data_IF_629908103442
#
_entry.id   IF_629908103442
#
_cell.length_a   1.000
_cell.length_b   1.000
_cell.length_c   1.000
_cell.angle_alpha   90.00
_cell.angle_beta   90.00
_cell.angle_gamma   90.00
#
_symmetry.space_group_name_H-M   'P 1'
#
loop_
_entity.id
_entity.type
_entity.pdbx_description
1 polymer ?
#
# COMPACT_ATOMS: atom_id res chain seq x y z
N UNK A 1 19.53 0.92 8.40
CA UNK A 1 18.23 0.93 8.57
C UNK A 1 16.97 1.21 7.99
N UNK A 2 16.25 0.58 6.83
CA UNK A 2 15.75 0.63 5.70
C UNK A 2 14.71 1.87 6.13
N UNK A 3 14.06 2.37 7.27
CA UNK A 3 13.46 3.47 8.32
C UNK A 3 13.95 4.32 8.25
N UNK A 4 15.09 4.54 8.50
CA UNK A 4 16.11 5.82 8.74
C UNK A 4 15.84 7.16 7.50
N UNK A 5 15.81 7.03 6.98
CA UNK A 5 15.39 8.23 5.69
C UNK A 5 14.13 8.40 5.34
N UNK A 6 13.44 7.40 5.33
CA UNK A 6 11.59 7.34 5.16
C UNK A 6 11.32 7.60 6.29
N UNK A 7 11.79 8.13 7.84
CA UNK A 7 11.02 8.90 8.93
C UNK A 7 11.63 9.81 8.78
N UNK A 8 11.65 11.12 7.77
CA UNK A 8 11.87 12.25 7.69
C UNK A 8 11.77 12.86 6.34
N UNK A 9 12.01 11.99 5.18
CA UNK A 9 11.77 12.99 3.77
C UNK A 9 10.65 13.28 3.61
N UNK A 10 9.46 13.43 4.51
CA UNK A 10 8.81 14.61 4.34
C UNK A 10 8.67 16.00 5.12
N UNK A 11 9.40 16.00 5.78
CA UNK A 11 10.28 17.49 6.19
C UNK A 11 10.94 17.89 4.57
N UNK A 12 11.70 17.27 3.57
CA UNK A 12 12.05 18.32 2.56
C UNK A 12 11.19 18.66 1.98
N UNK A 13 10.02 18.41 1.71
CA UNK A 13 8.76 18.69 1.15
C UNK A 13 8.33 20.02 1.02
N UNK A 14 8.53 20.80 2.37
CA UNK A 14 8.90 22.30 2.61
C UNK A 14 9.88 23.12 1.73
N UNK A 15 10.75 22.45 1.62
CA UNK A 15 11.76 23.27 0.73
C UNK A 15 12.54 22.58 -0.19
N UNK A 16 12.13 21.84 -0.87
CA UNK A 16 12.07 20.66 -1.83
C UNK A 16 13.43 21.40 -2.80
N UNK A 17 13.86 22.48 -3.26
CA UNK A 17 14.69 23.01 -3.72
C UNK A 17 16.03 23.33 -3.52
N UNK A 18 16.35 23.22 -2.24
CA UNK A 18 17.21 23.87 -1.53
C UNK A 18 18.34 22.72 -1.35
N UNK A 19 19.84 22.90 -1.70
CA UNK A 19 20.42 22.29 -2.13
C UNK A 19 21.36 21.85 -1.23
N UNK A 20 21.58 22.98 -0.33
CA UNK A 20 22.34 23.03 1.09
C UNK A 20 21.86 22.37 2.50
N UNK A 21 20.64 22.15 2.49
CA UNK A 21 20.26 21.71 3.62
C UNK A 21 18.59 21.21 3.33
N UNK A 22 18.13 20.44 4.44
CA UNK A 22 16.78 19.56 4.06
C UNK A 22 15.73 20.92 4.08
N UNK A 23 15.85 21.96 4.97
CA UNK A 23 15.21 22.70 4.79
C UNK A 23 15.57 24.31 5.23
N UNK A 24 15.70 25.39 4.70
CA UNK A 24 16.30 26.85 5.26
C UNK A 24 15.85 27.14 6.69
N UNK A 25 14.65 26.33 7.04
CA UNK A 25 13.89 26.28 8.48
C UNK A 25 14.65 26.03 9.66
N UNK A 26 15.43 24.94 9.27
CA UNK A 26 16.51 24.53 10.41
C UNK A 26 17.40 25.44 11.34
N UNK A 27 17.31 25.85 12.55
CA UNK A 27 17.91 26.57 12.78
C UNK A 27 18.36 28.10 12.57
N UNK A 28 17.49 28.70 12.12
CA UNK A 28 17.53 30.07 11.93
C UNK A 28 16.18 30.95 13.18
N UNK A 29 16.51 31.77 13.04
CA UNK A 29 14.70 32.22 14.24
C UNK A 29 13.96 33.06 13.19
N UNK A 30 14.22 33.42 11.99
CA UNK A 30 13.56 33.66 11.03
C UNK A 30 12.54 33.10 10.23
N UNK A 31 13.05 31.94 10.83
CA UNK A 31 12.21 30.33 9.54
C UNK A 31 12.06 29.43 10.37
N UNK A 32 11.87 29.36 11.67
CA UNK A 32 10.42 29.07 12.93
C UNK A 32 9.26 29.30 12.36
N UNK A 33 8.77 30.45 11.81
CA UNK A 33 7.33 30.59 11.30
C UNK A 33 6.63 29.87 10.29
N UNK A 34 7.89 29.92 9.31
CA UNK A 34 7.48 28.99 7.78
C UNK A 34 7.46 27.52 7.91
N UNK A 35 7.95 26.78 8.87
CA UNK A 35 8.07 25.41 9.24
C UNK A 35 6.74 25.53 10.44
N UNK A 36 6.51 25.91 11.03
CA UNK A 36 5.11 25.97 12.24
C UNK A 36 4.12 26.45 11.21
N UNK A 37 4.04 26.98 10.14
CA UNK A 37 2.64 27.13 9.09
C UNK A 37 3.11 25.42 8.25
N UNK A 38 3.55 25.20 7.70
CA UNK A 38 3.31 23.33 7.24
C UNK A 38 3.59 22.39 7.79
N UNK A 39 4.15 22.56 9.21
CA UNK A 39 4.13 21.69 10.19
C UNK A 39 3.14 21.01 11.22
N UNK A 40 2.49 20.29 11.49
CA UNK A 40 2.59 18.90 11.17
C UNK A 40 1.66 18.83 9.84
N UNK A 41 1.84 17.57 9.19
CA UNK A 41 0.91 17.66 7.74
C UNK A 41 0.01 17.12 7.96
N UNK A 42 -0.78 17.98 7.21
CA UNK A 42 -3.15 17.83 7.51
C UNK A 42 -2.89 16.19 7.45
N UNK A 43 -2.65 15.74 6.13
CA UNK A 43 -2.91 13.98 6.19
C UNK A 43 -2.00 13.87 5.46
N UNK A 44 -1.69 12.56 6.20
CA UNK A 44 -0.65 11.79 5.69
C UNK A 44 -1.33 10.20 5.64
N UNK A 45 -1.17 9.63 3.92
CA UNK A 45 -1.81 8.70 3.40
C UNK A 45 -1.30 7.51 2.98
N UNK A 46 -1.01 6.07 3.83
CA UNK A 46 -0.45 5.23 3.78
C UNK A 46 -1.30 3.95 3.78
N UNK A 47 -0.24 2.56 4.25
CA UNK A 47 -1.01 1.28 4.40
C UNK A 47 -0.79 0.94 5.72
N UNK A 48 -2.08 0.35 6.65
CA UNK A 48 -1.89 0.13 7.63
C UNK A 48 -1.28 -1.01 8.26
N UNK A 49 0.03 -1.61 7.28
CA UNK A 49 0.97 -2.40 7.53
C UNK A 49 2.35 -1.21 8.21
N UNK A 50 2.48 0.09 7.81
CA UNK A 50 3.43 0.65 8.56
C UNK A 50 2.73 1.45 9.60
N UNK A 51 1.61 1.21 10.14
CA UNK A 51 1.04 1.32 11.65
C UNK A 51 2.60 1.37 12.59
N UNK A 52 2.80 0.19 12.56
CA UNK A 52 4.46 -0.62 13.93
C UNK A 52 6.03 -0.52 13.22
N UNK A 53 5.62 0.23 11.65
CA UNK A 53 6.94 -0.08 11.10
C UNK A 53 7.02 1.86 10.65
N UNK A 54 6.84 2.03 9.69
CA UNK A 54 7.55 3.13 8.95
C UNK A 54 6.61 4.34 9.90
N UNK A 55 5.72 4.50 10.00
CA UNK A 55 4.63 5.63 11.24
C UNK A 55 5.29 5.80 12.69
N UNK A 56 5.49 4.27 13.32
CA UNK A 56 6.70 4.27 14.51
C UNK A 56 8.01 5.02 14.04
N UNK A 57 8.67 4.66 13.83
CA UNK A 57 10.29 5.70 12.81
C UNK A 57 9.93 6.91 12.91
N UNK A 58 8.95 7.35 12.06
CA UNK A 58 8.48 9.01 11.57
C UNK A 58 8.62 9.75 13.28
N UNK A 59 7.18 8.99 13.71
CA UNK A 59 6.82 9.51 15.29
C UNK A 59 8.20 9.76 15.85
N UNK A 60 8.62 9.04 16.21
CA UNK A 60 10.08 8.66 16.96
C UNK A 60 11.11 9.54 16.90
N UNK A 61 11.69 9.82 15.23
CA UNK A 61 12.63 10.95 15.01
C UNK A 61 11.92 12.26 14.91
N UNK A 62 10.83 12.52 14.60
CA UNK A 62 10.30 13.81 14.95
C UNK A 62 10.43 14.29 16.42
N UNK A 63 10.03 13.44 17.23
CA UNK A 63 9.99 13.82 18.57
C UNK A 63 10.94 13.88 19.24
N UNK A 64 12.02 13.34 18.39
CA UNK A 64 14.01 13.51 19.19
C UNK A 64 13.94 14.55 18.53
N UNK A 65 13.93 15.59 17.63
CA UNK A 65 14.30 16.47 16.85
C UNK A 65 13.37 17.35 17.46
N UNK A 66 12.31 17.12 17.92
CA UNK A 66 11.63 18.42 18.90
C UNK A 66 12.59 19.06 20.01
N UNK A 67 12.97 17.71 20.95
CA UNK A 67 13.81 17.67 22.03
C UNK A 67 14.47 18.64 21.96
N UNK A 68 15.31 18.45 20.66
CA UNK A 68 16.94 18.89 20.48
C UNK A 68 16.07 20.49 19.56
N UNK A 69 15.08 21.14 19.47
CA UNK A 69 14.78 22.60 19.10
C UNK A 69 14.69 22.41 17.82
N UNK A 70 14.78 21.05 16.60
CA UNK A 70 14.91 20.95 15.52
C UNK A 70 13.53 21.37 14.92
N UNK A 71 12.78 20.56 15.72
CA UNK A 71 11.26 20.23 14.56
C UNK A 71 10.49 20.75 16.13
N UNK A 72 9.22 21.81 15.23
CA UNK A 72 8.34 22.93 16.00
C UNK A 72 7.68 22.20 16.35
N UNK A 73 7.61 20.71 15.85
CA UNK A 73 6.24 20.25 16.38
C UNK A 73 6.45 18.57 16.91
N UNK A 74 5.39 18.38 18.11
CA UNK A 74 5.83 16.88 18.46
C UNK A 74 5.62 15.53 17.35
N UNK A 75 4.35 15.88 17.18
CA UNK A 75 3.58 14.85 15.61
C UNK A 75 3.59 15.30 14.62
N UNK A 76 4.08 14.54 14.02
CA UNK A 76 4.49 15.17 12.47
C UNK A 76 3.44 14.92 11.52
N UNK A 77 2.06 14.41 11.86
CA UNK A 77 0.94 14.24 11.35
C UNK A 77 -0.66 14.30 12.10
N UNK A 78 -1.25 15.72 11.34
CA UNK A 78 -2.50 15.98 11.95
C UNK A 78 -3.53 14.77 11.86
N UNK A 79 -3.41 14.20 11.03
CA UNK A 79 -4.48 13.27 10.79
C UNK A 79 -3.78 12.11 9.88
N UNK A 80 -4.06 10.52 10.22
CA UNK A 80 -4.02 9.53 9.00
C UNK A 80 -4.91 8.71 7.92
N UNK A 81 -4.91 8.53 7.13
CA UNK A 81 -5.65 7.92 6.05
C UNK A 81 -5.43 6.37 5.81
N UNK A 82 -5.50 5.56 6.58
CA UNK A 82 -4.85 4.18 6.32
C UNK A 82 -5.68 3.37 5.62
N UNK A 83 -5.24 3.99 4.65
CA UNK A 83 -5.86 2.86 3.41
C UNK A 83 -6.16 1.67 3.00
N UNK A 84 -7.25 0.71 2.68
CA UNK A 84 -7.44 -0.74 2.59
C UNK A 84 -6.71 -1.24 2.00
N UNK A 85 -6.18 -2.41 1.45
CA UNK A 85 -5.09 -3.21 0.51
C UNK A 85 -5.95 -3.66 -0.74
N UNK A 86 -5.12 -3.42 -1.68
CA UNK A 86 -5.56 -4.42 -2.94
C UNK A 86 -5.47 -5.59 -2.92
N UNK A 87 -6.00 -6.25 -3.13
CA UNK A 87 -5.90 -8.03 -2.69
C UNK A 87 -6.11 -8.85 -4.13
N UNK A 88 -5.37 -9.15 -4.43
CA UNK A 88 -5.16 -11.04 -5.57
C UNK A 88 -6.16 -12.04 -5.14
N UNK A 89 -6.56 -12.69 -6.33
CA UNK A 89 -7.34 -13.99 -6.18
C UNK A 89 -5.59 -14.82 -6.01
N UNK A 90 -5.40 -15.71 -4.99
CA UNK A 90 -4.57 -16.81 -5.01
C UNK A 90 -5.05 -18.22 -4.42
N UNK A 91 -3.95 -18.93 -4.87
CA UNK A 91 -4.47 -20.52 -5.35
C UNK A 91 -3.24 -21.23 -4.65
N UNK A 92 -3.86 -22.29 -3.82
CA UNK A 92 -3.72 -22.67 -2.83
C UNK A 92 -3.42 -24.54 -2.91
N UNK A 93 -2.89 -25.50 -2.92
CA UNK A 93 -2.64 -26.83 -2.97
C UNK A 93 -3.53 -26.98 -1.72
N UNK A 94 -4.76 -27.69 -1.73
CA UNK A 94 -5.07 -28.25 -0.16
C UNK A 94 -4.04 -29.44 0.32
N UNK A 95 -4.01 -29.06 1.82
CA UNK A 95 -3.16 -29.71 2.13
C UNK A 95 -1.76 -29.37 2.32
N UNK A 96 -1.02 -29.10 1.33
CA UNK A 96 0.14 -29.06 1.45
C UNK A 96 0.57 -27.30 1.48
N UNK A 97 -0.12 -26.79 1.33
CA UNK A 97 -0.40 -25.41 0.90
C UNK A 97 0.47 -24.59 0.18
N UNK A 98 1.16 -24.88 -0.86
CA UNK A 98 2.25 -24.60 -1.90
C UNK A 98 1.22 -23.11 -3.00
N UNK A 99 1.79 -22.47 -2.85
CA UNK A 99 0.98 -21.74 -3.87
C UNK A 99 1.21 -22.03 -5.12
N UNK A 100 0.02 -21.68 -6.37
CA UNK A 100 0.72 -21.89 -7.87
C UNK A 100 0.10 -20.80 -8.75
N UNK A 101 0.88 -20.45 -9.69
CA UNK A 101 0.40 -19.64 -10.62
C UNK A 101 -1.46 -19.98 -10.83
N UNK A 102 -2.45 -18.91 -11.71
CA UNK A 102 -3.45 -19.00 -12.03
C UNK A 102 -3.31 -19.69 -13.44
N UNK A 103 -1.81 -19.93 -13.90
CA UNK A 103 -1.82 -19.93 -15.28
C UNK A 103 -1.96 -21.79 -15.44
N UNK A 104 -1.77 -22.36 -14.07
CA UNK A 104 -2.04 -23.37 -13.65
C UNK A 104 -2.85 -24.41 -13.28
N UNK A 105 -4.22 -23.09 -12.54
CA UNK A 105 -5.35 -23.24 -12.41
C UNK A 105 -6.65 -23.93 -13.27
N UNK A 106 -7.35 -25.03 -12.83
CA UNK A 106 -8.33 -25.17 -13.97
C UNK A 106 -9.71 -24.87 -13.03
N UNK A 107 -11.14 -24.75 -13.30
CA UNK A 107 -12.17 -24.94 -13.09
C UNK A 107 -13.16 -25.91 -13.68
N UNK A 108 -13.75 -26.33 -12.87
CA UNK A 108 -14.31 -27.89 -12.97
C UNK A 108 -15.39 -27.46 -12.20
N UNK A 109 -17.12 -28.31 -13.63
CA UNK A 109 -18.01 -28.03 -13.03
C UNK A 109 -18.01 -28.94 -12.36
N UNK A 110 -19.24 -29.42 -11.29
CA UNK A 110 -19.63 -30.34 -10.58
C UNK A 110 -21.06 -30.24 -10.98
N UNK A 111 -21.77 -31.35 -11.52
CA UNK A 111 -23.12 -31.65 -11.74
C UNK A 111 -24.20 -30.45 -11.92
N UNK A 112 -25.50 -30.61 -11.38
CA UNK A 112 -26.82 -30.11 -11.29
C UNK A 112 -26.87 -28.71 -10.66
N UNK A 113 -25.16 -28.22 -9.94
CA UNK A 113 -25.70 -26.84 -9.01
C UNK A 113 -24.48 -26.50 -9.86
N UNK A 114 -24.07 -24.90 -10.27
CA UNK A 114 -23.42 -24.62 -11.19
C UNK A 114 -22.26 -23.98 -9.92
N UNK A 115 -21.88 -24.85 -8.78
CA UNK A 115 -20.44 -24.65 -8.14
C UNK A 115 -19.39 -25.26 -9.36
N UNK A 116 -18.77 -24.41 -9.34
CA UNK A 116 -16.95 -24.13 -9.77
C UNK A 116 -16.24 -24.64 -8.78
N UNK A 117 -15.39 -25.66 -9.14
CA UNK A 117 -14.07 -25.81 -7.78
C UNK A 117 -12.92 -25.65 -8.79
N UNK A 118 -11.70 -24.85 -7.70
CA UNK A 118 -10.44 -24.97 -8.71
C UNK A 118 -9.50 -26.24 -8.41
N UNK A 119 -8.76 -26.29 -9.07
CA UNK A 119 -7.88 -27.64 -9.34
C UNK A 119 -6.87 -27.68 -9.61
N UNK A 120 -5.69 -27.38 -9.33
CA UNK A 120 -4.15 -27.56 -10.03
C UNK A 120 -4.42 -28.78 -11.53
N UNK A 121 -4.19 -28.07 -12.52
CA UNK A 121 -4.02 -28.67 -13.68
C UNK A 121 -3.34 -29.78 -14.09
N UNK A 122 -1.85 -30.04 -13.30
CA UNK A 122 -1.12 -30.91 -13.49
C UNK A 122 -1.61 -32.18 -12.73
N UNK A 123 -1.45 -31.59 -11.52
CA UNK A 123 -2.02 -32.28 -10.01
C UNK A 123 -3.45 -33.37 -9.97
N UNK A 124 -4.45 -32.79 -10.71
CA UNK A 124 -5.89 -32.62 -10.24
C UNK A 124 -6.44 -32.00 -8.68
N UNK A 125 -5.26 -32.11 -8.02
CA UNK A 125 -5.53 -31.76 -6.30
C UNK A 125 -6.63 -30.30 -6.15
N UNK A 126 -7.64 -30.72 -5.86
CA UNK A 126 -7.84 -29.04 -5.24
C UNK A 126 -7.44 -28.26 -4.60
N UNK A 127 -7.60 -26.92 -4.96
CA UNK A 127 -7.54 -25.78 -4.30
C UNK A 127 -8.05 -25.40 -3.69
N UNK A 128 -7.14 -24.16 -2.45
CA UNK A 128 -8.18 -23.11 -1.76
C UNK A 128 -8.12 -21.62 -2.59
N UNK A 129 -8.72 -21.14 -2.71
CA UNK A 129 -8.72 -19.87 -3.77
C UNK A 129 -8.97 -18.69 -2.45
N UNK A 130 -8.52 -17.94 -2.29
CA UNK A 130 -8.25 -16.61 -0.92
C UNK A 130 -8.05 -15.65 -1.96
N UNK A 131 -8.77 -14.35 -1.52
CA UNK A 131 -7.87 -13.37 -2.25
C UNK A 131 -7.05 -12.77 -0.43
N UNK A 132 -5.95 -12.36 -1.30
CA UNK A 132 -4.49 -12.10 -0.67
C UNK A 132 -3.85 -10.92 -0.71
N UNK A 133 -3.11 -10.62 0.36
CA UNK A 133 -2.32 -9.27 -0.01
C UNK A 133 -1.93 -9.42 -1.60
N UNK A 134 -1.48 -8.83 -2.55
CA UNK A 134 -0.50 -9.05 -3.64
C UNK A 134 1.03 -9.07 -3.49
N UNK A 135 1.71 -10.41 -3.74
CA UNK A 135 3.00 -10.75 -3.57
C UNK A 135 3.36 -11.61 -4.74
N UNK A 136 4.77 -11.86 -5.01
CA UNK A 136 5.23 -12.82 -6.00
C UNK A 136 5.23 -13.79 -5.78
N UNK A 137 5.53 -14.04 -4.63
CA UNK A 137 5.44 -15.21 -3.85
C UNK A 137 4.25 -16.47 -3.62
N UNK A 138 3.32 -15.66 -4.25
CA UNK A 138 1.55 -16.24 -4.24
C UNK A 138 0.98 -16.11 -5.77
N UNK A 139 1.79 -15.54 -6.30
CA UNK A 139 1.44 -15.66 -8.17
C UNK A 139 0.09 -14.65 -8.06
N UNK A 140 0.01 -13.76 -7.62
CA UNK A 140 -1.29 -13.05 -7.56
C UNK A 140 -1.29 -11.33 -7.39
N UNK A 141 -0.57 -11.24 -8.14
CA UNK A 141 -0.06 -10.01 -8.55
C UNK A 141 -0.52 -9.50 -10.05
N UNK A 142 -0.97 -8.31 -10.18
CA UNK A 142 -0.91 -7.87 -11.18
C UNK A 142 0.37 -6.74 -11.67
N UNK A 143 0.35 -7.38 -13.17
CA UNK A 143 1.44 -6.68 -14.02
C UNK A 143 0.68 -5.06 -14.22
N UNK A 144 1.04 -4.33 -13.90
CA UNK A 144 0.67 -2.56 -14.24
C UNK A 144 1.07 -2.36 -15.67
N UNK A 145 1.62 -2.69 -16.17
CA UNK A 145 1.92 -2.58 -17.99
C UNK A 145 0.84 -3.27 -18.71
N UNK A 146 0.70 -4.56 -18.23
CA UNK A 146 -0.59 -5.36 -19.10
C UNK A 146 -2.50 -4.82 -18.25
N UNK A 147 -2.03 -4.28 -17.80
CA UNK A 147 -3.04 -3.63 -16.65
C UNK A 147 -3.65 -2.00 -17.54
N UNK A 148 -2.91 -1.45 -17.69
CA UNK A 148 -2.79 0.06 -18.24
C UNK A 148 -3.15 -0.29 -19.90
N UNK A 149 -2.49 -1.77 -20.33
CA UNK A 149 -2.23 -1.34 -22.06
C UNK A 149 -3.86 -2.36 -22.21
N UNK A 150 -4.56 -3.13 -21.64
CA UNK A 150 -5.62 -3.60 -21.63
C UNK A 150 -7.11 -3.00 -21.08
N UNK A 151 -6.82 -1.71 -20.23
CA UNK A 151 -7.74 -0.99 -19.70
C UNK A 151 -7.68 0.44 -19.87
N UNK A 152 -6.28 0.98 -20.18
CA UNK A 152 -6.30 2.30 -19.82
C UNK A 152 -6.23 2.77 -18.85
N UNK A 153 -5.61 4.27 -18.53
CA UNK A 153 -5.38 4.51 -17.11
C UNK A 153 -6.51 4.83 -16.24
N UNK A 154 -7.30 5.61 -16.89
CA UNK A 154 -8.66 6.36 -16.32
C UNK A 154 -9.38 5.34 -15.84
N UNK A 155 -9.59 4.24 -16.46
CA UNK A 155 -10.33 2.90 -16.37
C UNK A 155 -9.84 2.37 -14.93
N UNK A 156 -8.19 2.15 -15.32
CA UNK A 156 -7.72 1.88 -13.95
C UNK A 156 -8.04 2.17 -12.78
N UNK A 157 -7.66 3.54 -12.91
CA UNK A 157 -7.90 4.79 -11.66
C UNK A 157 -9.33 4.30 -10.96
N UNK A 158 -10.25 4.93 -12.26
CA UNK A 158 -11.55 4.08 -11.10
C UNK A 158 -12.03 2.73 -10.89
N UNK A 159 -11.36 2.00 -11.73
CA UNK A 159 -11.67 0.43 -10.73
C UNK A 159 -10.68 0.80 -9.25
N UNK A 160 -9.75 1.11 -9.19
CA UNK A 160 -9.20 1.01 -7.69
C UNK A 160 -9.86 1.96 -6.74
N UNK A 161 -10.42 3.07 -7.32
CA UNK A 161 -11.29 4.21 -6.35
C UNK A 161 -12.58 4.12 -6.52
N UNK A 162 -13.03 3.37 -7.31
CA UNK A 162 -14.65 3.21 -6.92
C UNK A 162 -15.06 2.04 -5.68
N UNK A 163 -16.40 1.84 -5.87
CA UNK A 163 -17.15 0.65 -5.07
C UNK A 163 -16.89 0.39 -4.04
N UNK A 164 -15.73 0.96 -2.88
CA UNK A 164 -15.38 0.67 -2.20
C UNK A 164 -15.03 2.03 -0.90
N UNK A 165 -15.34 2.33 0.28
CA UNK A 165 -14.61 2.99 1.26
C UNK A 165 -13.02 2.71 1.23
N UNK A 166 -12.20 4.02 1.32
CA UNK A 166 -10.99 4.46 0.98
C UNK A 166 -10.07 3.33 2.38
N UNK A 167 -10.72 2.77 3.15
CA UNK A 167 -10.72 2.49 4.31
C UNK A 167 -10.88 0.81 4.44
N UNK A 168 -11.21 0.26 3.29
CA UNK A 168 -11.82 -1.32 3.01
C UNK A 168 -10.51 -2.08 2.10
N UNK A 169 -10.75 -2.69 2.19
CA UNK A 169 -9.87 -4.14 1.34
C UNK A 169 -10.18 -4.21 0.03
N UNK A 170 -10.10 -3.98 -1.45
CA UNK A 170 -10.64 -4.32 -2.30
C UNK A 170 -10.14 -5.30 -2.70
N UNK A 171 -10.93 -5.98 -3.59
CA UNK A 171 -10.57 -7.11 -4.43
C UNK A 171 -10.17 -6.57 -5.74
N UNK A 172 -9.38 -7.45 -6.56
CA UNK A 172 -8.49 -6.72 -7.62
C UNK A 172 -9.05 -8.08 -8.96
N UNK A 173 -10.50 -7.56 -9.02
CA UNK A 173 -11.12 -8.54 -9.98
C UNK A 173 -11.25 -7.54 -11.16
N UNK A 174 -10.86 -6.84 -12.58
CA UNK A 174 -11.18 -6.40 -13.17
C UNK A 174 -12.73 -6.97 -14.24
N UNK A 175 -12.57 -7.98 -14.04
CA UNK A 175 -13.66 -8.70 -15.27
C UNK A 175 -14.95 -8.90 -14.28
N UNK A 176 -14.69 -8.71 -13.32
CA UNK A 176 -15.96 -9.02 -12.34
C UNK A 176 -16.76 -7.44 -12.22
N UNK A 177 -15.91 -6.48 -12.30
CA UNK A 177 -16.26 -5.31 -11.90
C UNK A 177 -17.69 -4.97 -13.10
N UNK A 178 -18.73 -4.86 -12.70
CA UNK A 178 -20.14 -4.65 -13.60
C UNK A 178 -20.25 -3.70 -12.28
#
# INVERSE_FOLDING_TARGET
DTFVDSSWYFLRYIDPHNPDRITKSFGSDKSKDAVKSEMPVDLYIGGKEHATLHLYFARFVTHFLHSIGISPVKEPFKALLVQGMVKGKSYRIKGSGKYIPPSQVEYLKTGDKEKEFAVDRSSQKPLVVDWEKMSKSKYNGADPNEVLEKYGMDTTRLLILSDVSPLSDRKWDPEDSH
#
